data_IF_145875188102
#
_entry.id   IF_145875188102
#
_cell.length_a   1.000
_cell.length_b   1.000
_cell.length_c   1.000
_cell.angle_alpha   90.00
_cell.angle_beta   90.00
_cell.angle_gamma   90.00
#
_symmetry.space_group_name_H-M   'P 1'
#
loop_
_entity.id
_entity.type
_entity.pdbx_description
1 polymer ?
#
# COMPACT_ATOMS: atom_id res chain seq x y z
N UNK A 1 58.05 -31.40 29.58
CA UNK A 1 57.95 -30.00 28.98
C UNK A 1 56.44 -30.34 27.94
N UNK A 2 55.65 -29.54 28.50
CA UNK A 2 54.42 -29.58 27.90
C UNK A 2 54.19 -28.62 26.49
N UNK A 3 53.93 -29.83 25.79
CA UNK A 3 52.87 -29.05 24.13
C UNK A 3 51.90 -27.80 24.46
N UNK A 4 51.66 -27.23 24.37
CA UNK A 4 50.46 -26.18 23.92
C UNK A 4 50.35 -26.33 22.60
N UNK A 5 49.21 -26.51 22.57
CA UNK A 5 48.05 -26.62 21.02
C UNK A 5 47.50 -25.43 21.29
N UNK A 6 47.97 -23.87 20.52
CA UNK A 6 47.18 -23.01 20.21
C UNK A 6 45.44 -23.75 19.57
N UNK A 7 44.60 -23.51 20.29
CA UNK A 7 43.32 -23.44 19.97
C UNK A 7 42.83 -22.14 19.12
N UNK A 8 42.83 -22.11 18.09
CA UNK A 8 42.66 -20.61 17.25
C UNK A 8 40.91 -21.13 17.28
N UNK A 9 40.54 -19.59 18.56
CA UNK A 9 39.26 -19.49 18.57
C UNK A 9 38.83 -18.65 17.03
N UNK A 10 37.42 -19.38 16.59
CA UNK A 10 37.11 -18.85 15.55
C UNK A 10 36.36 -17.94 15.77
N UNK A 11 36.81 -16.48 15.90
CA UNK A 11 35.90 -15.36 16.18
C UNK A 11 34.48 -14.76 16.09
N UNK A 12 33.47 -15.21 16.51
CA UNK A 12 32.78 -15.18 16.44
C UNK A 12 31.70 -13.67 15.43
N UNK A 13 32.52 -12.24 15.78
CA UNK A 13 32.21 -11.38 15.34
C UNK A 13 32.29 -11.39 13.74
N UNK A 14 33.05 -12.00 13.23
CA UNK A 14 32.93 -11.91 11.66
C UNK A 14 31.38 -12.13 10.96
N UNK A 15 31.04 -13.10 11.46
CA UNK A 15 29.57 -13.51 11.01
C UNK A 15 28.53 -12.49 11.32
N UNK A 16 28.47 -12.46 12.51
CA UNK A 16 28.04 -11.05 12.87
C UNK A 16 28.04 -9.89 12.19
N UNK A 17 29.49 -9.17 11.46
CA UNK A 17 29.75 -8.20 10.38
C UNK A 17 28.52 -8.22 9.40
N UNK A 18 29.08 -9.64 8.69
CA UNK A 18 28.78 -10.11 7.05
C UNK A 18 27.05 -9.96 7.46
N UNK A 19 26.19 -10.62 8.43
CA UNK A 19 24.92 -10.81 8.56
C UNK A 19 24.37 -9.16 8.42
N UNK A 20 25.35 -8.11 9.51
CA UNK A 20 24.81 -6.52 9.46
C UNK A 20 25.08 -5.72 8.19
N UNK A 21 26.25 -6.16 7.72
CA UNK A 21 26.18 -5.70 6.36
C UNK A 21 24.70 -5.82 5.02
N UNK A 22 24.67 -7.52 5.26
CA UNK A 22 23.37 -8.11 4.34
C UNK A 22 22.28 -7.31 4.85
N UNK A 23 21.85 -7.04 6.67
CA UNK A 23 20.84 -6.11 6.67
C UNK A 23 20.84 -5.06 6.24
N UNK A 24 21.94 -4.39 5.96
CA UNK A 24 22.39 -2.89 5.88
C UNK A 24 21.95 -2.82 4.24
N UNK A 25 22.66 -3.79 3.14
CA UNK A 25 22.46 -3.69 2.26
C UNK A 25 20.73 -3.75 1.78
N UNK A 26 20.08 -4.88 2.46
CA UNK A 26 18.69 -4.89 2.12
C UNK A 26 17.55 -3.74 2.50
N UNK A 27 18.59 -2.55 2.99
CA UNK A 27 18.20 -1.23 3.31
C UNK A 27 17.91 -0.21 2.47
N UNK A 28 19.33 -0.43 1.52
CA UNK A 28 19.88 0.73 0.48
C UNK A 28 19.53 0.13 -0.91
N UNK A 29 19.33 -1.23 -0.93
CA UNK A 29 18.86 -1.79 -2.52
C UNK A 29 17.43 -0.74 -2.88
N UNK A 30 17.47 -0.77 -4.04
CA UNK A 30 16.12 0.12 -4.71
C UNK A 30 15.01 -0.52 -4.85
N UNK A 31 13.66 -0.34 -4.20
CA UNK A 31 12.51 -1.08 -4.45
C UNK A 31 12.52 -1.86 -5.72
N UNK A 32 11.56 -3.18 -5.82
CA UNK A 32 11.89 -3.81 -6.83
C UNK A 32 11.07 -3.06 -7.81
N UNK A 33 11.76 -3.34 -8.87
CA UNK A 33 10.94 -2.76 -9.84
C UNK A 33 9.72 -3.48 -10.25
N UNK A 34 9.00 -3.80 -9.62
CA UNK A 34 7.59 -4.66 -10.05
C UNK A 34 6.69 -3.44 -10.32
N UNK A 35 6.54 -3.95 -11.94
CA UNK A 35 5.35 -2.59 -12.45
C UNK A 35 3.55 -3.52 -11.68
N UNK A 36 2.53 -2.33 -11.15
CA UNK A 36 1.78 -2.85 -10.53
C UNK A 36 0.31 -3.62 -10.93
N UNK A 37 0.08 -3.71 -11.99
CA UNK A 37 -0.33 -5.22 -12.68
C UNK A 37 -0.16 -6.72 -12.55
N UNK A 38 1.44 -6.50 -12.80
CA UNK A 38 2.30 -7.70 -12.59
C UNK A 38 1.83 -8.26 -10.74
N UNK A 39 2.21 -7.00 -9.76
CA UNK A 39 1.99 -7.54 -8.56
C UNK A 39 0.79 -8.01 -8.06
N UNK A 40 -0.34 -7.30 -8.91
CA UNK A 40 -1.70 -7.46 -8.63
C UNK A 40 -1.72 -8.62 -8.56
N UNK A 41 -1.69 -8.88 -9.98
CA UNK A 41 -1.93 -11.02 -10.42
C UNK A 41 -1.03 -11.78 -9.86
N UNK A 42 -0.67 -11.73 -9.06
CA UNK A 42 0.66 -12.38 -8.41
C UNK A 42 0.55 -12.85 -6.87
N UNK A 43 -0.14 -11.12 -6.34
CA UNK A 43 -0.38 -11.46 -5.29
C UNK A 43 -2.07 -11.14 -4.61
N UNK A 44 -2.62 -10.55 -5.32
CA UNK A 44 -4.09 -10.49 -5.23
C UNK A 44 -4.66 -11.43 -5.32
N UNK A 45 -5.81 -11.67 -4.83
CA UNK A 45 -6.73 -12.46 -4.22
C UNK A 45 -8.23 -12.12 -4.25
N UNK A 46 -8.94 -12.34 -4.58
CA UNK A 46 -10.28 -11.85 -4.57
C UNK A 46 -11.63 -12.84 -3.23
N UNK A 47 -12.01 -12.29 -2.69
CA UNK A 47 -12.76 -13.27 -2.21
C UNK A 47 -13.95 -14.18 -2.07
N UNK A 48 -14.62 -14.72 -1.90
CA UNK A 48 -15.17 -16.17 -2.55
C UNK A 48 -16.82 -15.23 -2.34
N UNK A 49 -17.51 -14.26 -1.97
CA UNK A 49 -18.31 -13.39 -2.39
C UNK A 49 -18.12 -12.48 -3.61
N UNK A 50 -17.10 -12.31 -4.22
CA UNK A 50 -16.80 -11.81 -5.25
C UNK A 50 -17.49 -12.04 -6.60
N UNK A 51 -17.29 -11.45 -7.91
CA UNK A 51 -18.28 -11.71 -9.08
C UNK A 51 -17.51 -12.78 -9.79
N UNK A 52 -16.39 -12.56 -9.80
CA UNK A 52 -15.17 -13.58 -9.82
C UNK A 52 -13.74 -14.28 -8.39
N UNK A 53 -14.43 -15.11 -8.28
CA UNK A 53 -13.16 -15.06 -6.62
C UNK A 53 -12.04 -15.62 -7.45
N UNK A 54 -11.12 -15.70 -6.95
CA UNK A 54 -9.65 -16.46 -7.15
C UNK A 54 -8.84 -15.23 -7.16
N UNK A 55 -7.68 -15.63 -8.27
CA UNK A 55 -6.40 -14.66 -8.64
C UNK A 55 -7.07 -13.22 -9.16
N UNK A 56 -6.90 -11.90 -8.99
CA UNK A 56 -6.98 -10.69 -9.62
C UNK A 56 -6.82 -11.04 -10.87
N UNK A 57 -7.34 -10.62 -12.21
CA UNK A 57 -7.01 -10.71 -13.52
C UNK A 57 -7.01 -9.15 -13.80
N UNK A 58 -5.90 -8.26 -13.91
CA UNK A 58 -5.99 -6.85 -14.47
C UNK A 58 -6.39 -7.04 -16.02
N UNK A 59 -6.58 -8.25 -16.88
CA UNK A 59 -7.48 -8.30 -18.02
C UNK A 59 -8.89 -7.87 -18.04
N UNK A 60 -9.42 -8.36 -16.81
CA UNK A 60 -11.07 -8.36 -16.69
C UNK A 60 -11.48 -6.53 -16.92
N UNK A 61 -10.28 -5.85 -16.23
CA UNK A 61 -10.52 -4.24 -16.35
C UNK A 61 -9.35 -3.12 -17.16
N UNK A 62 -8.88 -3.50 -18.44
CA UNK A 62 -7.52 -3.45 -19.32
C UNK A 62 -7.50 -1.85 -18.82
N UNK A 63 -8.26 -1.28 -18.91
CA UNK A 63 -8.51 0.37 -18.99
C UNK A 63 -8.08 1.09 -17.70
N UNK A 64 -7.78 0.39 -16.63
CA UNK A 64 -6.98 0.74 -15.43
C UNK A 64 -5.88 0.48 -15.43
N UNK A 65 -5.21 -0.55 -16.29
CA UNK A 65 -3.85 -0.76 -16.21
C UNK A 65 -2.84 0.82 -16.76
N UNK A 66 -3.31 1.09 -17.54
CA UNK A 66 -2.52 2.82 -17.68
C UNK A 66 -2.69 3.85 -16.63
N UNK A 67 -4.01 3.88 -16.35
CA UNK A 67 -3.84 4.83 -14.98
C UNK A 67 -3.02 4.30 -13.79
N UNK A 68 -2.94 3.06 -13.45
CA UNK A 68 -2.18 2.26 -12.18
C UNK A 68 -0.94 2.72 -12.64
N UNK A 69 -0.41 2.34 -13.81
CA UNK A 69 1.30 2.34 -14.36
C UNK A 69 1.62 3.84 -14.21
N UNK A 70 0.55 4.93 -14.30
CA UNK A 70 1.21 6.16 -14.28
C UNK A 70 1.19 6.72 -12.53
N UNK A 71 0.08 6.70 -12.16
CA UNK A 71 0.65 6.17 -10.52
C UNK A 71 1.37 6.23 -9.96
N UNK A 72 2.00 4.74 -10.99
CA UNK A 72 3.55 3.95 -10.23
C UNK A 72 4.53 4.80 -10.43
N UNK A 73 4.76 5.54 -11.86
CA UNK A 73 6.26 5.84 -12.37
C UNK A 73 6.07 7.03 -11.65
N UNK A 74 5.39 7.68 -11.07
CA UNK A 74 5.79 8.49 -10.30
C UNK A 74 6.25 10.14 -11.19
N UNK A 75 5.84 10.35 -12.17
CA UNK A 75 6.51 10.75 -13.31
C UNK A 75 5.55 12.21 -13.33
N UNK A 76 4.47 12.03 -12.75
CA UNK A 76 3.54 13.04 -12.94
C UNK A 76 3.16 13.42 -11.24
N UNK A 77 2.85 14.83 -11.19
CA UNK A 77 2.39 15.34 -9.86
C UNK A 77 0.85 14.96 -9.60
N UNK A 78 -0.15 14.68 -10.65
CA UNK A 78 -1.30 14.32 -10.55
C UNK A 78 -1.48 13.69 -11.68
N UNK A 79 -2.97 12.38 -11.61
CA UNK A 79 -3.22 11.59 -12.35
C UNK A 79 -4.54 11.68 -12.45
N UNK A 80 -5.38 11.88 -13.38
CA UNK A 80 -6.86 12.46 -13.36
C UNK A 80 -7.44 11.36 -14.04
N UNK A 81 -9.04 10.63 -13.26
CA UNK A 81 -9.23 9.77 -14.48
C UNK A 81 -10.75 10.21 -14.61
N UNK A 82 -11.48 10.42 -15.41
CA UNK A 82 -12.36 10.42 -15.84
C UNK A 82 -13.29 8.66 -16.00
N UNK A 83 -14.04 8.33 -15.43
CA UNK A 83 -14.58 7.38 -15.24
C UNK A 83 -15.90 7.17 -14.98
N UNK A 84 -16.98 6.31 -15.76
CA UNK A 84 -18.24 6.17 -15.26
C UNK A 84 -18.44 5.10 -13.37
N UNK A 85 -19.96 5.79 -13.24
CA UNK A 85 -20.15 4.77 -12.46
C UNK A 85 -19.99 3.19 -12.46
N UNK A 86 -19.40 2.71 -11.31
CA UNK A 86 -19.19 0.94 -11.51
C UNK A 86 -17.94 0.62 -12.41
N UNK A 87 -16.89 1.54 -12.99
CA UNK A 87 -15.96 1.16 -13.92
C UNK A 87 -14.64 0.93 -12.90
N UNK A 88 -14.74 -0.44 -12.07
CA UNK A 88 -13.62 -0.92 -10.81
C UNK A 88 -12.70 0.77 -10.63
N UNK A 89 -12.82 1.46 -9.73
CA UNK A 89 -12.25 2.96 -9.45
C UNK A 89 -11.87 2.17 -8.09
N UNK A 90 -12.72 1.49 -6.83
CA UNK A 90 -12.12 1.36 -5.71
C UNK A 90 -11.32 0.17 -5.81
N UNK A 91 -11.63 -0.79 -6.43
CA UNK A 91 -10.33 -1.60 -7.12
C UNK A 91 -9.03 -0.94 -7.88
N UNK A 92 -8.76 -0.23 -8.63
CA UNK A 92 -7.98 0.62 -8.96
C UNK A 92 -7.21 1.27 -7.88
N UNK A 93 -7.93 2.03 -7.05
CA UNK A 93 -6.94 2.62 -5.69
C UNK A 93 -6.76 1.88 -4.75
N UNK A 94 -7.65 0.23 -4.46
CA UNK A 94 -6.66 -0.69 -3.94
C UNK A 94 -5.39 -1.84 -4.75
N UNK A 95 -5.38 -1.68 -5.80
CA UNK A 95 -4.40 -2.00 -6.59
C UNK A 95 -2.99 -0.83 -6.06
N UNK A 96 -3.28 0.48 -6.68
CA UNK A 96 -1.93 1.59 -6.30
C UNK A 96 -1.68 1.71 -5.23
N UNK A 97 -2.67 1.92 -4.12
CA UNK A 97 -1.99 1.87 -2.68
C UNK A 97 -1.58 0.77 -2.49
N UNK A 98 -1.87 -0.87 -2.35
CA UNK A 98 -1.41 -1.61 -2.11
C UNK A 98 -0.24 -2.11 -2.79
N UNK A 99 0.05 -2.11 -3.79
CA UNK A 99 1.44 -2.09 -4.63
C UNK A 99 2.29 -1.28 -4.11
N UNK A 100 2.08 0.08 -3.57
CA UNK A 100 2.80 1.38 -3.19
C UNK A 100 3.28 0.81 -1.60
N UNK A 101 2.33 0.36 -0.81
CA UNK A 101 2.64 -0.23 0.98
C UNK A 101 3.20 -1.44 0.57
N UNK A 102 3.37 -1.94 -0.37
CA UNK A 102 3.70 -3.62 -0.44
C UNK A 102 5.70 -3.56 -0.73
N UNK A 103 5.97 -2.52 -2.03
CA UNK A 103 6.91 -2.53 -2.79
C UNK A 103 7.92 -1.28 -2.57
N UNK A 104 7.43 -0.13 -1.83
CA UNK A 104 7.94 1.10 -1.68
C UNK A 104 6.75 1.90 -0.16
N UNK A 105 6.74 1.43 0.72
CA UNK A 105 6.00 1.89 2.13
C UNK A 105 6.49 3.57 2.00
N UNK A 106 5.32 4.28 1.70
CA UNK A 106 5.16 5.76 2.02
C UNK A 106 3.57 6.25 2.77
N UNK A 107 3.84 6.83 3.59
CA UNK A 107 2.81 7.25 3.93
C UNK A 107 1.57 7.44 3.16
N UNK A 108 0.29 7.27 3.07
CA UNK A 108 -0.82 7.16 2.02
C UNK A 108 -1.81 7.55 2.09
N UNK A 109 -2.51 8.42 1.91
CA UNK A 109 -3.66 8.66 2.14
C UNK A 109 -5.03 8.41 1.38
N UNK A 110 -6.17 8.13 1.50
CA UNK A 110 -7.25 8.09 0.76
C UNK A 110 -8.64 8.95 1.31
N UNK A 111 -9.15 9.61 0.26
CA UNK A 111 -10.35 10.77 0.48
C UNK A 111 -11.93 10.11 -0.24
N UNK A 112 -12.69 9.75 0.43
CA UNK A 112 -13.78 9.26 0.09
C UNK A 112 -15.00 10.75 0.25
N UNK A 113 -16.22 10.62 -0.36
CA UNK A 113 -17.36 11.43 -0.56
C UNK A 113 -17.43 11.88 0.45
N UNK A 114 -17.81 10.90 1.85
CA UNK A 114 -18.86 10.87 3.29
C UNK A 114 -17.87 10.19 3.75
N UNK A 115 -17.93 10.08 4.94
CA UNK A 115 -17.51 9.08 6.45
C UNK A 115 -18.14 7.72 6.57
N UNK A 116 -19.02 8.03 5.94
CA UNK A 116 -19.88 6.46 5.69
C UNK A 116 -19.67 5.60 4.41
N UNK A 117 -18.85 6.15 3.60
CA UNK A 117 -18.92 5.53 2.32
C UNK A 117 -17.56 5.03 2.88
N UNK A 118 -16.49 6.13 3.64
CA UNK A 118 -15.00 5.25 4.23
C UNK A 118 -15.42 4.00 4.67
N UNK A 119 -15.96 4.75 6.08
CA UNK A 119 -16.06 3.29 6.84
C UNK A 119 -16.99 2.25 6.92
N UNK A 120 -17.62 2.37 5.95
CA UNK A 120 -18.73 0.90 5.11
C UNK A 120 -17.87 0.38 4.38
N UNK A 121 -17.46 1.07 3.16
CA UNK A 121 -17.25 0.69 1.90
C UNK A 121 -15.94 0.68 1.42
N UNK A 122 -14.57 1.97 1.94
CA UNK A 122 -13.27 1.38 1.38
C UNK A 122 -12.79 0.82 2.30
N UNK A 123 -13.02 1.11 3.92
CA UNK A 123 -12.19 0.55 5.32
C UNK A 123 -12.45 -1.46 5.00
N UNK A 124 -13.84 -1.45 4.66
CA UNK A 124 -13.61 -3.19 4.25
C UNK A 124 -12.89 -3.38 3.37
N UNK A 125 -12.70 -3.10 2.29
CA UNK A 125 -12.26 -3.32 0.67
C UNK A 125 -10.67 -3.67 1.02
N UNK A 126 -10.53 -2.15 1.17
CA UNK A 126 -8.78 -2.22 1.45
C UNK A 126 -8.18 -3.34 2.66
N UNK A 127 -9.04 -3.34 4.04
CA UNK A 127 -8.57 -4.54 4.32
C UNK A 127 -8.75 -5.86 4.00
N UNK A 128 -9.81 -6.47 2.99
CA UNK A 128 -10.12 -7.41 2.46
C UNK A 128 -8.73 -7.71 1.59
N UNK A 129 -8.19 -6.37 1.18
CA UNK A 129 -7.25 -6.90 -0.30
C UNK A 129 -5.78 -6.64 0.55
N UNK A 130 -5.78 -6.31 1.95
CA UNK A 130 -4.00 -6.84 2.74
C UNK A 130 -4.49 -7.53 3.30
N UNK A 131 -5.29 -8.12 3.56
CA UNK A 131 -5.72 -9.70 4.36
C UNK A 131 -5.19 -10.49 3.18
N UNK A 132 -5.40 -10.61 1.65
CA UNK A 132 -5.27 -11.36 0.58
C UNK A 132 -3.99 -11.49 -0.19
N UNK A 133 -2.91 -10.12 0.22
CA UNK A 133 -1.51 -10.29 -0.24
C UNK A 133 -0.64 -10.04 0.95
N UNK A 134 0.58 -10.10 0.47
CA UNK A 134 1.70 -10.42 1.29
C UNK A 134 1.69 -8.84 2.33
N UNK A 135 0.84 -8.03 2.24
CA UNK A 135 1.11 -6.86 3.22
C UNK A 135 -0.29 -7.07 4.88
N UNK A 136 -0.37 -8.33 4.54
CA UNK A 136 -1.12 -9.38 5.45
C UNK A 136 -0.05 -9.37 7.05
N UNK A 137 0.95 -9.03 6.73
CA UNK A 137 2.49 -9.53 7.32
C UNK A 137 2.87 -8.54 7.78
N UNK A 138 2.47 -7.12 6.98
CA UNK A 138 3.18 -5.99 7.54
C UNK A 138 2.27 -5.12 8.28
N UNK A 139 0.83 -5.92 8.76
CA UNK A 139 -0.42 -4.96 9.30
C UNK A 139 0.34 -4.87 10.88
N UNK A 140 0.36 -3.74 11.12
CA UNK A 140 0.34 -3.66 12.16
C UNK A 140 -0.32 -4.16 13.63
N UNK A 141 0.07 -5.08 14.42
CA UNK A 141 -0.83 -5.48 15.49
C UNK A 141 -1.72 -4.78 16.27
N UNK A 142 -2.81 -5.06 16.58
CA UNK A 142 -4.25 -4.67 17.55
C UNK A 142 -5.15 -4.16 16.61
N UNK A 143 -5.77 -3.86 17.50
CA UNK A 143 -7.20 -2.97 17.01
C UNK A 143 -7.16 -1.19 16.42
N UNK A 144 -6.79 -1.35 15.20
CA UNK A 144 -6.96 0.11 14.85
C UNK A 144 -8.23 0.87 14.34
N UNK A 145 -8.10 2.05 13.98
CA UNK A 145 -9.16 3.03 13.75
C UNK A 145 -9.59 3.09 12.29
N UNK A 146 -10.83 2.77 12.29
CA UNK A 146 -11.25 2.38 10.81
C UNK A 146 -10.67 3.69 9.93
N UNK A 147 -10.38 4.91 10.29
CA UNK A 147 -9.68 5.99 9.71
C UNK A 147 -8.34 6.30 9.25
N UNK A 148 -7.43 5.16 10.24
CA UNK A 148 -6.18 4.60 9.77
C UNK A 148 -5.56 3.34 10.34
N UNK A 149 -4.56 2.59 8.98
CA UNK A 149 -4.11 1.57 9.50
C UNK A 149 -2.76 1.94 9.44
N UNK A 150 -1.79 1.49 10.22
CA UNK A 150 -0.23 1.43 9.96
C UNK A 150 0.47 -0.45 9.31
N UNK A 151 1.04 -0.21 8.38
CA UNK A 151 1.40 -0.84 7.42
C UNK A 151 2.60 -0.63 7.04
N UNK A 152 3.56 -1.73 7.32
CA UNK A 152 5.25 -1.64 7.39
C UNK A 152 5.49 -0.65 7.44
N UNK A 153 5.20 0.11 8.65
CA UNK A 153 5.95 1.01 9.64
C UNK A 153 5.14 2.81 9.28
N UNK A 154 4.15 2.47 8.08
CA UNK A 154 3.65 3.73 7.60
C UNK A 154 2.25 3.39 7.57
N UNK A 155 1.86 4.70 7.57
CA UNK A 155 0.30 5.49 7.88
C UNK A 155 -0.03 5.36 6.41
N UNK A 156 -1.96 4.61 6.51
CA UNK A 156 -2.57 4.64 5.74
C UNK A 156 -3.66 5.33 6.08
N UNK A 157 -4.07 6.42 6.05
CA UNK A 157 -4.93 7.67 6.66
C UNK A 157 -5.89 7.90 5.43
N UNK A 158 -7.24 7.61 6.08
CA UNK A 158 -8.36 7.83 5.30
C UNK A 158 -9.75 8.75 5.45
N UNK A 159 -9.41 9.48 4.85
CA UNK A 159 -10.44 10.74 5.10
C UNK A 159 -11.35 11.35 4.22
N UNK A 160 -12.42 11.66 4.50
CA UNK A 160 -13.71 12.47 3.30
C UNK A 160 -13.67 13.97 3.06
N UNK A 161 -14.51 14.42 2.51
CA UNK A 161 -14.30 15.68 1.71
C UNK A 161 -14.88 16.42 3.05
N UNK A 162 -15.91 16.57 3.79
CA UNK A 162 -16.62 17.39 5.00
C UNK A 162 -15.50 17.36 6.42
N UNK A 163 -14.23 17.17 5.93
CA UNK A 163 -13.40 17.03 7.20
C UNK A 163 -11.90 17.60 7.03
N UNK A 164 -11.95 19.16 6.42
CA UNK A 164 -11.23 19.42 5.84
C UNK A 164 -9.89 19.76 7.42
N UNK A 165 -10.07 19.83 8.69
CA UNK A 165 -9.25 20.10 10.03
C UNK A 165 -9.14 18.43 10.07
N UNK A 166 -9.20 17.34 9.55
CA UNK A 166 -8.02 15.98 9.51
C UNK A 166 -7.50 15.74 8.39
N UNK A 167 -7.82 16.58 7.67
CA UNK A 167 -7.21 16.77 6.73
C UNK A 167 -5.61 17.47 6.37
N UNK A 168 -5.79 18.45 6.72
CA UNK A 168 -4.69 19.56 7.38
C UNK A 168 -3.34 18.89 8.03
N UNK A 169 -3.81 18.43 8.98
CA UNK A 169 -2.67 18.20 10.11
C UNK A 169 -1.50 16.30 9.53
N UNK A 170 -2.39 15.75 8.47
CA UNK A 170 -1.90 14.72 8.02
C UNK A 170 -0.76 14.57 6.80
N UNK A 171 0.36 14.16 7.37
CA UNK A 171 1.09 13.75 6.13
C UNK A 171 1.01 12.73 5.30
N UNK A 172 1.07 13.10 4.17
CA UNK A 172 1.07 12.03 2.97
C UNK A 172 1.95 12.12 1.35
N UNK A 173 2.54 11.25 1.05
CA UNK A 173 3.30 11.11 0.06
C UNK A 173 2.40 11.15 -1.11
N UNK A 174 1.39 10.24 -0.99
CA UNK A 174 0.49 9.38 -2.10
C UNK A 174 -1.13 9.72 -1.69
N UNK A 175 -1.93 10.72 -2.13
CA UNK A 175 -3.25 10.83 -1.98
C UNK A 175 -4.11 10.33 -3.13
N UNK A 176 -5.31 9.65 -3.09
CA UNK A 176 -6.27 9.17 -3.82
C UNK A 176 -7.46 9.87 -3.32
N UNK A 177 -7.74 10.80 -4.34
CA UNK A 177 -9.52 11.05 -4.27
C UNK A 177 -10.30 10.49 -5.41
N UNK A 178 -11.59 9.81 -4.58
CA UNK A 178 -12.09 9.33 -4.90
C UNK A 178 -13.83 9.98 -5.38
N UNK A 179 -14.34 9.56 -6.28
CA UNK A 179 -15.89 10.23 -7.03
C UNK A 179 -15.79 11.87 -6.29
N UNK A 180 -14.45 12.59 -6.89
CA UNK A 180 -14.59 13.97 -6.80
C UNK A 180 -15.15 14.99 -7.35
N UNK A 181 -16.36 14.15 -8.45
CA UNK A 181 -17.46 15.31 -8.64
C UNK A 181 -18.82 14.78 -8.11
N UNK A 182 -18.87 14.13 -6.92
CA UNK A 182 -19.56 14.13 -5.34
C UNK A 182 -19.01 14.82 -4.70
N UNK A 183 -17.89 15.83 -4.28
CA UNK A 183 -17.15 16.02 -3.49
C UNK A 183 -17.45 17.36 -3.37
N UNK A 184 -18.04 18.16 -2.36
CA UNK A 184 -18.10 20.14 -2.45
C UNK A 184 -16.85 20.32 -2.40
N UNK A 185 -17.04 21.65 -3.39
CA UNK A 185 -15.71 22.10 -3.69
C UNK A 185 -14.06 23.02 -2.56
N UNK A 186 -15.45 22.74 -1.41
CA UNK A 186 -14.75 23.48 -0.58
C UNK A 186 -15.09 22.96 0.72
N UNK A 187 -14.41 22.59 1.41
CA UNK A 187 -14.66 21.78 2.95
C UNK A 187 -14.83 22.66 4.02
N UNK A 188 -14.37 23.75 3.73
CA UNK A 188 -14.29 25.01 5.07
C UNK A 188 -13.10 24.73 5.74
N UNK A 189 -12.46 25.38 5.33
CA UNK A 189 -11.21 25.56 5.49
C UNK A 189 -10.51 26.84 6.32
#
# INVERSE_FOLDING_TARGET
MPSEKSEHSSLPACENLANTFAVMAGIIDPPPDLAPEKWVRENRVLPPGSAEPGPFKPERTPYTIPLMREFWRGVYKRVCGVMATQMAKTDLACNVLGHRLDTDPVPVMYIGPTKIFVERTWEPRFMAMVNSTPLKAKLAPGRQPKSQKSLAGVMATFGWSGSAASLSGETACKVIVDERDRMDDDVGG
#
